data_IF_761953206656
#
_entry.id   IF_761953206656
#
_cell.length_a   1.000
_cell.length_b   1.000
_cell.length_c   1.000
_cell.angle_alpha   90.00
_cell.angle_beta   90.00
_cell.angle_gamma   90.00
#
_symmetry.space_group_name_H-M   'P 1'
#
loop_
_entity.id
_entity.type
_entity.pdbx_description
1 polymer ?
#
# COMPACT_ATOMS: atom_id res chain seq x y z
N UNK A 1 17.56 -16.59 -1.61
CA UNK A 1 17.90 -15.62 -1.12
C UNK A 1 16.49 -14.80 -0.92
N UNK A 2 16.28 -14.13 0.57
CA UNK A 2 14.95 -13.13 0.45
C UNK A 2 14.88 -12.08 -0.25
N UNK A 3 13.86 -11.40 -0.58
CA UNK A 3 13.52 -10.07 -1.59
C UNK A 3 14.06 -9.19 -0.14
N UNK A 4 14.85 -7.69 -0.80
CA UNK A 4 14.93 -6.73 0.18
C UNK A 4 14.39 -5.41 -0.35
N UNK A 5 14.05 -4.74 1.17
CA UNK A 5 13.25 -3.55 0.88
C UNK A 5 13.59 -2.28 1.37
N UNK A 6 13.85 -0.93 1.03
CA UNK A 6 14.40 0.50 1.83
C UNK A 6 13.36 0.75 2.20
N UNK A 7 13.69 1.28 3.52
CA UNK A 7 13.18 2.49 4.13
C UNK A 7 13.07 3.86 3.38
N UNK A 8 12.32 4.60 3.46
CA UNK A 8 11.63 6.18 3.03
C UNK A 8 11.90 6.89 4.03
N UNK A 9 12.81 8.14 3.80
CA UNK A 9 12.58 9.51 4.81
C UNK A 9 12.15 10.43 3.83
N UNK A 10 11.43 11.62 4.82
CA UNK A 10 10.77 12.36 3.85
C UNK A 10 11.08 13.51 4.12
N UNK A 11 11.75 14.56 3.33
CA UNK A 11 12.03 16.14 3.53
C UNK A 11 11.55 17.00 2.59
N UNK A 12 11.69 17.99 3.44
CA UNK A 12 11.71 19.44 2.17
C UNK A 12 12.91 19.95 2.38
N UNK A 13 13.69 19.62 3.00
CA UNK A 13 15.49 20.32 2.74
C UNK A 13 16.06 19.14 3.37
N UNK A 14 17.22 18.87 2.82
CA UNK A 14 18.32 17.52 3.37
C UNK A 14 18.84 17.50 4.72
N UNK A 15 18.09 17.02 5.30
CA UNK A 15 18.75 16.75 6.85
C UNK A 15 20.30 16.65 7.21
N UNK A 16 21.01 16.78 8.71
CA UNK A 16 21.93 16.23 8.43
C UNK A 16 22.26 15.12 9.19
N UNK A 17 21.01 14.38 9.28
CA UNK A 17 21.14 12.72 9.45
C UNK A 17 19.41 12.45 9.42
N UNK A 18 19.34 11.31 9.01
CA UNK A 18 17.64 10.41 8.65
C UNK A 18 17.40 10.09 10.13
N UNK A 19 16.33 10.42 10.41
CA UNK A 19 15.97 9.53 11.95
C UNK A 19 14.93 8.37 11.63
N UNK A 20 15.46 7.53 11.87
CA UNK A 20 14.95 5.88 11.87
C UNK A 20 14.62 5.86 13.06
N UNK A 21 12.78 5.70 12.16
CA UNK A 21 12.24 5.10 13.08
C UNK A 21 12.19 3.72 13.10
N UNK A 22 11.60 3.07 14.01
CA UNK A 22 11.12 2.08 13.93
C UNK A 22 10.29 1.43 13.53
N UNK A 23 9.81 0.94 12.41
CA UNK A 23 9.00 0.60 11.75
C UNK A 23 8.55 -0.88 11.79
N UNK A 24 7.50 -1.43 12.02
CA UNK A 24 6.89 -2.78 11.95
C UNK A 24 7.73 -3.78 10.92
N UNK A 25 8.30 -4.98 11.48
CA UNK A 25 8.69 -5.84 10.38
C UNK A 25 7.56 -6.15 9.26
N UNK A 26 8.16 -6.41 7.83
CA UNK A 26 7.30 -6.61 6.87
C UNK A 26 6.36 -8.35 7.37
N UNK A 27 5.28 -8.35 6.94
CA UNK A 27 4.95 -9.54 6.53
C UNK A 27 3.85 -9.62 5.65
N UNK A 28 3.57 -10.90 5.14
CA UNK A 28 2.16 -10.73 4.40
C UNK A 28 0.69 -10.48 4.59
N UNK A 29 0.52 -10.90 6.20
CA UNK A 29 -0.85 -9.80 6.98
C UNK A 29 -1.00 -9.08 6.19
N UNK A 30 0.13 -7.61 6.38
CA UNK A 30 -0.02 -6.63 6.55
C UNK A 30 0.38 -6.13 4.28
N UNK A 31 0.56 -6.89 3.95
CA UNK A 31 0.48 -6.99 2.58
C UNK A 31 -1.20 -7.21 2.29
N UNK A 32 -1.81 -8.09 2.61
CA UNK A 32 -3.52 -7.78 2.46
C UNK A 32 -4.26 -6.51 2.64
N UNK A 33 -3.23 -5.64 3.56
CA UNK A 33 -4.29 -4.52 3.78
C UNK A 33 -3.77 -2.94 2.55
N UNK A 34 -2.47 -3.38 2.26
CA UNK A 34 -1.83 -2.20 1.68
C UNK A 34 -0.34 -2.55 1.27
N UNK A 35 -0.08 -1.15 -0.14
CA UNK A 35 0.81 -1.72 -0.53
C UNK A 35 2.27 -0.95 0.95
N UNK A 36 2.70 -2.00 1.56
CA UNK A 36 3.76 -1.47 2.91
C UNK A 36 5.35 -1.30 1.95
N UNK A 37 5.52 -1.72 1.07
CA UNK A 37 6.71 -1.64 0.31
C UNK A 37 7.03 -0.26 -0.11
N UNK A 38 5.98 0.78 -0.77
CA UNK A 38 6.05 1.73 -1.43
C UNK A 38 6.58 1.30 -2.82
N UNK A 39 7.88 2.12 -3.23
CA UNK A 39 8.65 2.71 -4.16
C UNK A 39 9.83 1.76 -5.04
N UNK A 40 10.38 1.56 -3.61
CA UNK A 40 11.71 0.76 -4.08
C UNK A 40 11.65 -0.87 -3.72
N UNK A 41 12.27 -1.98 -3.93
CA UNK A 41 12.42 -3.34 -3.93
C UNK A 41 13.57 -3.84 -4.37
N UNK A 42 14.62 -4.70 -4.24
CA UNK A 42 15.89 -4.95 -4.41
C UNK A 42 14.96 -6.88 -4.82
N UNK A 43 15.07 -7.01 -5.77
CA UNK A 43 14.55 -8.76 -5.94
C UNK A 43 15.75 -8.78 -7.06
N UNK A 44 15.56 -10.38 -7.44
CA UNK A 44 16.31 -10.92 -8.73
C UNK A 44 15.45 -10.68 -9.71
N UNK A 45 15.81 -10.15 -10.68
CA UNK A 45 15.16 -9.71 -12.32
C UNK A 45 14.51 -11.03 -12.57
N UNK A 46 14.97 -12.00 -12.50
CA UNK A 46 13.71 -13.49 -13.31
C UNK A 46 12.45 -13.53 -12.19
N UNK A 47 12.12 -13.40 -10.88
CA UNK A 47 11.40 -12.82 -10.01
C UNK A 47 10.62 -11.67 -10.78
N UNK A 48 10.97 -10.65 -10.69
CA UNK A 48 10.43 -9.67 -11.72
C UNK A 48 9.63 -10.10 -12.91
N UNK A 49 10.28 -10.73 -13.57
CA UNK A 49 10.33 -11.16 -15.14
C UNK A 49 9.12 -12.35 -15.10
N UNK A 50 9.17 -13.26 -14.00
CA UNK A 50 8.10 -14.14 -14.29
C UNK A 50 6.60 -13.67 -13.68
N UNK A 51 6.46 -12.68 -12.75
CA UNK A 51 5.70 -11.71 -12.20
C UNK A 51 4.89 -10.96 -13.37
N UNK A 52 5.69 -10.10 -13.74
CA UNK A 52 5.46 -8.86 -15.14
C UNK A 52 4.07 -8.05 -14.23
N UNK A 53 4.24 -6.80 -14.68
CA UNK A 53 3.15 -5.74 -14.57
C UNK A 53 1.79 -6.15 -15.25
N UNK A 54 0.40 -6.60 -14.01
CA UNK A 54 -0.75 -6.68 -15.01
C UNK A 54 -1.18 -5.53 -15.82
N UNK A 55 -1.12 -5.50 -17.40
CA UNK A 55 -1.57 -4.61 -18.16
C UNK A 55 -2.85 -4.22 -18.37
N UNK A 56 -3.95 -5.28 -17.75
CA UNK A 56 -5.56 -4.71 -17.59
C UNK A 56 -5.62 -3.90 -16.02
N UNK A 57 -4.91 -3.75 -14.86
CA UNK A 57 -5.00 -3.01 -13.75
C UNK A 57 -4.83 -1.60 -14.18
N UNK A 58 -5.50 -1.13 -14.03
CA UNK A 58 -5.14 0.27 -14.42
C UNK A 58 -4.70 1.47 -12.86
N UNK A 59 -4.47 0.65 -12.14
CA UNK A 59 -4.00 1.80 -10.72
C UNK A 59 -3.83 0.58 -9.84
N UNK A 60 -2.61 0.65 -8.86
CA UNK A 60 -2.36 -0.20 -7.91
C UNK A 60 -1.73 -1.57 -8.57
N UNK A 61 -0.85 -1.51 -10.03
CA UNK A 61 -0.06 -1.95 -10.66
C UNK A 61 1.28 -2.54 -9.43
N UNK A 62 2.13 -1.57 -8.71
CA UNK A 62 3.02 -1.52 -7.98
C UNK A 62 2.42 -2.69 -6.65
N UNK A 63 1.10 -2.42 -6.13
CA UNK A 63 1.00 -3.49 -5.56
C UNK A 63 0.84 -4.92 -5.25
N UNK A 64 -0.21 -5.02 -6.81
CA UNK A 64 -0.49 -6.01 -7.30
C UNK A 64 0.74 -7.36 -7.56
N UNK A 65 1.90 -7.01 -8.09
CA UNK A 65 3.14 -7.51 -8.93
C UNK A 65 3.53 -7.51 -7.62
N UNK A 66 3.89 -6.84 -6.32
CA UNK A 66 4.40 -6.99 -4.65
C UNK A 66 3.92 -8.05 -4.16
N UNK A 67 2.28 -7.64 -4.20
CA UNK A 67 1.88 -8.97 -3.22
C UNK A 67 1.79 -10.47 -3.64
N UNK A 68 1.97 -10.15 -5.25
CA UNK A 68 2.46 -11.44 -6.02
C UNK A 68 3.48 -12.03 -5.56
N UNK A 69 4.45 -11.67 -5.80
CA UNK A 69 6.21 -11.92 -5.04
C UNK A 69 6.05 -12.66 -3.80
N UNK A 70 5.03 -11.68 -3.33
CA UNK A 70 4.98 -12.04 -2.13
C UNK A 70 4.51 -13.55 -1.31
N UNK A 71 3.42 -13.69 -2.21
CA UNK A 71 2.53 -14.85 -2.15
C UNK A 71 3.63 -16.28 -2.97
N UNK A 72 4.45 -15.94 -3.88
CA UNK A 72 4.94 -16.62 -5.02
C UNK A 72 6.47 -17.13 -3.95
N UNK A 73 7.35 -15.78 -3.83
CA UNK A 73 8.72 -16.21 -3.31
C UNK A 73 8.95 -15.78 -1.88
N UNK A 74 7.39 -15.45 -1.02
CA UNK A 74 7.32 -15.73 0.68
C UNK A 74 8.02 -14.58 1.13
N UNK A 75 7.49 -14.16 2.07
CA UNK A 75 8.08 -12.06 3.26
C UNK A 75 8.90 -11.97 2.27
N UNK A 76 9.07 -10.23 2.76
CA UNK A 76 10.32 -9.73 2.06
C UNK A 76 11.08 -9.34 3.34
N UNK A 77 12.17 -8.96 3.47
CA UNK A 77 13.06 -8.31 4.36
C UNK A 77 13.34 -6.83 4.22
N UNK A 78 13.56 -6.29 5.11
CA UNK A 78 13.32 -4.90 5.34
C UNK A 78 14.73 -4.41 5.45
N UNK A 79 15.24 -3.48 4.62
CA UNK A 79 16.59 -2.61 5.11
C UNK A 79 16.24 -1.88 5.94
N UNK A 80 16.87 -1.47 6.80
CA UNK A 80 16.57 -0.42 7.72
C UNK A 80 17.34 0.67 7.49
N UNK A 81 18.09 1.15 6.56
CA UNK A 81 18.96 2.26 6.29
C UNK A 81 17.53 3.05 5.22
N UNK A 82 17.88 4.23 4.50
CA UNK A 82 17.22 5.01 4.14
C UNK A 82 18.05 4.81 2.54
N UNK A 83 17.59 4.13 1.88
CA UNK A 83 18.74 4.38 0.18
C UNK A 83 18.10 4.64 -0.58
N UNK A 84 17.16 5.96 -0.29
CA UNK A 84 16.47 6.42 -1.52
C UNK A 84 15.81 7.93 -0.93
N UNK A 85 16.17 8.74 -1.25
CA UNK A 85 15.70 10.23 -1.70
C UNK A 85 14.77 10.27 -2.11
N UNK A 86 13.27 10.86 -1.73
CA UNK A 86 12.17 10.98 -2.78
C UNK A 86 11.71 12.80 -2.64
N UNK A 87 11.43 13.62 -3.81
CA UNK A 87 11.19 14.54 -4.02
C UNK A 87 9.58 14.57 -3.72
N UNK A 88 8.85 15.29 -3.17
CA UNK A 88 7.43 15.17 -3.40
C UNK A 88 7.03 16.68 -3.71
N UNK A 89 6.65 16.70 -4.92
CA UNK A 89 6.34 17.80 -5.19
C UNK A 89 4.63 18.65 -5.08
N UNK A 90 4.51 19.52 -4.10
CA UNK A 90 3.03 19.74 -3.20
C UNK A 90 1.97 20.16 -4.28
N UNK A 91 2.37 20.69 -5.64
CA UNK A 91 1.78 21.52 -6.20
C UNK A 91 1.03 20.50 -7.20
N UNK A 92 1.26 19.33 -8.37
CA UNK A 92 0.87 18.79 -9.53
C UNK A 92 -0.15 17.54 -9.24
N UNK A 93 -0.67 17.79 -9.91
CA UNK A 93 -1.82 16.16 -9.89
C UNK A 93 -0.82 15.11 -9.51
N UNK A 94 -1.28 14.68 -8.31
CA UNK A 94 -0.76 13.41 -7.91
C UNK A 94 -1.41 12.30 -8.96
N UNK A 95 -1.01 11.11 -9.71
CA UNK A 95 -1.09 10.32 -10.44
C UNK A 95 -2.20 9.60 -9.35
N UNK A 96 -2.10 9.54 -8.01
CA UNK A 96 -2.92 9.11 -7.00
C UNK A 96 -4.57 9.94 -7.39
N UNK A 97 -4.64 11.06 -7.48
CA UNK A 97 -5.97 11.34 -7.84
C UNK A 97 -6.82 11.02 -9.08
N UNK A 98 -6.41 10.08 -10.09
CA UNK A 98 -7.02 9.50 -10.95
C UNK A 98 -8.46 8.93 -10.92
N UNK A 99 -9.71 9.14 -11.44
CA UNK A 99 -10.34 8.66 -11.58
C UNK A 99 -10.65 7.31 -12.04
N UNK A 100 -9.76 6.38 -12.40
CA UNK A 100 -9.12 5.40 -12.49
C UNK A 100 -8.69 4.47 -11.60
N UNK A 101 -8.33 5.47 -10.10
CA UNK A 101 -8.39 4.77 -8.99
C UNK A 101 -9.16 3.84 -8.53
N UNK A 102 -10.57 4.20 -8.76
CA UNK A 102 -11.45 3.10 -8.03
C UNK A 102 -11.03 1.84 -8.79
N UNK A 103 -11.23 2.09 -10.14
CA UNK A 103 -11.50 1.19 -10.88
C UNK A 103 -10.39 -0.01 -10.58
N UNK A 104 -9.20 0.74 -10.89
CA UNK A 104 -7.61 -0.29 -10.13
C UNK A 104 -7.80 -0.93 -9.25
N UNK A 105 -7.75 -0.09 -8.21
CA UNK A 105 -8.40 -0.84 -6.70
C UNK A 105 -9.26 -1.69 -6.76
N UNK A 106 -10.71 -1.79 -7.16
CA UNK A 106 -11.56 -2.66 -7.17
C UNK A 106 -11.11 -4.09 -8.02
N UNK A 107 -10.57 -4.03 -8.93
CA UNK A 107 -9.92 -4.97 -9.94
C UNK A 107 -9.33 -5.52 -9.15
N UNK A 108 -7.77 -4.92 -8.53
CA UNK A 108 -6.69 -5.57 -7.44
C UNK A 108 -7.93 -6.54 -5.99
N UNK A 109 -8.77 -5.73 -5.45
CA UNK A 109 -9.76 -6.15 -4.93
C UNK A 109 -10.17 -7.68 -5.25
N UNK A 110 -10.90 -7.52 -6.46
CA UNK A 110 -11.68 -8.54 -7.23
C UNK A 110 -10.57 -10.25 -7.28
N UNK A 111 -9.50 -9.95 -7.91
CA UNK A 111 -8.01 -10.50 -8.08
C UNK A 111 -7.36 -10.89 -6.59
N UNK A 112 -7.52 -10.50 -5.47
CA UNK A 112 -6.50 -11.20 -4.44
C UNK A 112 -7.54 -11.21 -3.12
N UNK A 113 -9.00 -11.16 -3.05
CA UNK A 113 -9.90 -11.14 -2.18
C UNK A 113 -10.01 -12.65 -1.16
N UNK A 114 -9.87 -13.22 -2.02
CA UNK A 114 -10.09 -14.91 -1.34
C UNK A 114 -8.64 -15.20 -0.38
N UNK A 115 -7.74 -14.28 -1.02
CA UNK A 115 -6.42 -14.98 -0.05
C UNK A 115 -6.57 -13.77 0.97
N UNK A 116 -7.56 -13.07 0.98
CA UNK A 116 -7.79 -12.13 2.73
C UNK A 116 -8.58 -12.57 3.17
N UNK A 117 -7.98 -12.19 4.36
CA UNK A 117 -8.69 -12.16 6.13
C UNK A 117 -9.84 -11.55 6.14
N UNK A 118 -10.66 -12.07 6.94
CA UNK A 118 -11.69 -10.88 7.40
C UNK A 118 -11.74 -9.64 7.72
N UNK A 119 -10.20 -9.61 8.51
CA UNK A 119 -10.71 -7.92 8.84
C UNK A 119 -9.13 -7.03 7.23
N UNK A 120 -8.59 -7.52 6.59
CA UNK A 120 -8.34 -7.49 5.21
C UNK A 120 -9.48 -7.04 4.64
N UNK A 121 -10.45 -7.94 4.31
CA UNK A 121 -11.45 -7.87 3.05
C UNK A 121 -12.05 -6.66 3.44
N UNK A 122 -12.61 -6.29 4.89
CA UNK A 122 -13.01 -4.46 5.49
C UNK A 122 -12.15 -3.73 5.09
N UNK A 123 -10.82 -3.75 5.75
CA UNK A 123 -9.51 -2.87 5.45
C UNK A 123 -9.65 -2.70 3.65
N UNK A 124 -9.58 -3.36 3.21
CA UNK A 124 -9.62 -3.16 1.81
C UNK A 124 -11.11 -2.31 0.90
N UNK A 125 -12.41 -2.74 1.30
CA UNK A 125 -13.74 -2.21 1.22
C UNK A 125 -13.27 -0.99 1.54
N UNK A 126 -12.81 -0.46 3.34
CA UNK A 126 -13.10 1.05 4.00
C UNK A 126 -12.23 1.76 2.55
N UNK A 127 -10.79 1.11 2.20
CA UNK A 127 -10.30 1.81 0.82
C UNK A 127 -10.91 2.26 -0.15
N UNK A 128 -11.57 1.28 -0.42
CA UNK A 128 -12.84 1.59 -1.68
C UNK A 128 -13.51 2.49 -1.71
N UNK A 129 -14.38 2.33 -0.60
CA UNK A 129 -14.79 3.61 0.00
C UNK A 129 -14.28 4.97 -0.05
N UNK A 130 -13.06 5.56 0.71
CA UNK A 130 -12.55 6.62 0.49
C UNK A 130 -12.12 6.94 -0.64
N UNK A 131 -11.49 6.02 -1.87
CA UNK A 131 -11.06 7.04 -3.02
C UNK A 131 -12.66 7.27 -3.46
N UNK A 132 -13.86 6.33 -3.42
CA UNK A 132 -14.83 6.67 -4.63
C UNK A 132 -15.47 7.87 -3.64
N UNK A 133 -15.03 8.59 -2.35
CA UNK A 133 -15.83 10.00 -2.07
C UNK A 133 -17.43 9.75 -1.44
N UNK A 134 -17.77 9.05 -1.30
CA UNK A 134 -19.28 8.84 -0.88
C UNK A 134 -19.13 8.70 0.31
N UNK A 135 -19.95 9.57 0.95
CA UNK A 135 -20.65 9.83 2.69
C UNK A 135 -20.49 8.17 2.86
N UNK A 136 -20.12 7.75 3.89
CA UNK A 136 -20.66 6.61 4.82
C UNK A 136 -21.93 6.45 5.84
N UNK A 137 -22.95 5.77 5.56
CA UNK A 137 -24.24 5.41 6.47
C UNK A 137 -23.38 4.63 7.91
N UNK A 138 -23.92 4.96 8.79
CA UNK A 138 -24.03 3.84 10.30
C UNK A 138 -23.89 2.94 9.70
N UNK A 139 -24.53 2.49 8.81
CA UNK A 139 -24.78 0.69 8.54
C UNK A 139 -23.24 0.11 7.92
N UNK A 140 -22.83 1.12 7.00
CA UNK A 140 -21.87 1.00 6.20
C UNK A 140 -20.43 0.52 7.09
N UNK A 141 -20.26 2.10 8.01
CA UNK A 141 -18.98 2.27 8.99
C UNK A 141 -19.05 1.19 9.86
N UNK A 142 -20.40 0.55 10.61
CA UNK A 142 -20.34 -0.68 11.22
C UNK A 142 -19.82 -2.13 10.93
N UNK A 143 -20.41 -2.03 9.07
CA UNK A 143 -20.06 -3.44 8.50
C UNK A 143 -18.77 -3.80 8.15
N UNK A 144 -17.93 -1.99 7.97
CA UNK A 144 -16.83 -2.34 7.65
C UNK A 144 -15.53 -1.96 9.04
N UNK A 145 -16.09 -1.84 10.34
CA UNK A 145 -15.44 -1.46 11.31
C UNK A 145 -14.04 -2.76 11.75
N UNK A 146 -13.36 -2.23 12.21
CA UNK A 146 -12.22 -3.05 12.12
C UNK A 146 -11.57 -1.99 13.41
N UNK A 147 -10.34 -2.50 14.08
CA UNK A 147 -9.36 -1.61 14.85
C UNK A 147 -8.96 -0.32 14.20
N UNK A 148 -8.19 -1.08 12.87
CA UNK A 148 -7.30 -0.23 11.84
C UNK A 148 -8.34 0.76 11.65
N UNK A 149 -9.49 0.42 10.57
CA UNK A 149 -10.42 1.55 10.33
C UNK A 149 -10.50 2.61 11.36
N UNK A 150 -11.02 1.88 12.18
CA UNK A 150 -11.41 3.06 13.20
C UNK A 150 -10.46 4.24 13.76
N UNK A 151 -8.87 3.71 14.01
CA UNK A 151 -7.63 4.22 13.93
C UNK A 151 -7.38 5.14 12.55
N UNK A 152 -8.05 4.99 11.29
CA UNK A 152 -7.78 5.33 9.90
C UNK A 152 -8.54 6.59 10.16
N UNK A 153 -10.27 6.36 10.37
CA UNK A 153 -10.85 7.61 10.62
C UNK A 153 -11.01 8.49 11.52
N UNK A 154 -10.69 8.23 12.82
CA UNK A 154 -9.67 9.41 13.96
C UNK A 154 -8.99 9.97 13.68
N UNK A 155 -7.66 9.87 12.89
CA UNK A 155 -6.45 10.71 12.27
C UNK A 155 -7.08 11.44 10.80
N UNK A 156 -8.17 10.79 10.06
CA UNK A 156 -9.24 11.67 8.89
C UNK A 156 -9.37 12.92 10.00
N UNK A 157 -10.24 12.49 11.13
CA UNK A 157 -11.15 13.80 11.55
C UNK A 157 -9.96 15.07 12.33
N UNK A 158 -8.60 13.86 12.89
CA UNK A 158 -7.63 14.82 13.64
C UNK A 158 -6.76 16.06 12.55
N UNK A 159 -6.81 15.42 11.44
CA UNK A 159 -6.19 16.13 10.37
C UNK A 159 -7.38 17.12 9.33
N UNK A 160 -8.34 17.61 9.95
CA UNK A 160 -9.36 19.01 9.55
C UNK A 160 -9.63 20.31 10.76
#
# INVERSE_FOLDING_TARGET
MPMTMSVKARFTRQPASLPLYPKSPYSRRLFYKRNIIGNQVFTWAWRFKECLFDTELKAAQDYDIFLRMVVEYGEPWKVEEATQILHINHGEMQITSSPKKFSGYFHFYRKHKDKFDRASKKYQLFTLYQIRNKRMTWRTLLTLFSVRNGKRLADGLRGR
#
